data_IF_792038199959
#
_entry.id   IF_792038199959
#
_cell.length_a   1.000
_cell.length_b   1.000
_cell.length_c   1.000
_cell.angle_alpha   90.00
_cell.angle_beta   90.00
_cell.angle_gamma   90.00
#
_symmetry.space_group_name_H-M   'P 1'
#
loop_
_entity.id
_entity.type
_entity.pdbx_description
1 polymer ?
#
# COMPACT_ATOMS: atom_id res chain seq x y z
N UNK A 1 19.50 -23.64 21.65
CA UNK A 1 18.57 -23.47 19.96
C UNK A 1 19.30 -22.69 19.61
N UNK A 2 18.36 -21.41 19.65
CA UNK A 2 19.07 -20.06 19.40
C UNK A 2 20.38 -19.54 19.12
N UNK A 3 21.30 -20.44 19.92
CA UNK A 3 22.60 -20.24 19.40
C UNK A 3 22.94 -21.23 18.05
N UNK A 4 22.35 -22.30 17.88
CA UNK A 4 22.67 -22.59 16.74
C UNK A 4 21.76 -21.83 15.45
N UNK A 5 21.09 -21.36 15.46
CA UNK A 5 20.66 -20.19 14.66
C UNK A 5 21.05 -19.41 14.38
N UNK A 6 21.68 -18.53 15.43
CA UNK A 6 23.03 -17.43 15.66
C UNK A 6 24.43 -17.84 14.96
N UNK A 7 24.87 -19.00 14.53
CA UNK A 7 25.81 -19.50 14.06
C UNK A 7 25.97 -20.56 12.43
N UNK A 8 24.71 -20.32 12.57
CA UNK A 8 23.85 -21.18 11.09
C UNK A 8 23.62 -19.38 10.32
N UNK A 9 23.38 -17.85 10.76
CA UNK A 9 22.86 -17.01 10.42
C UNK A 9 24.59 -16.51 9.94
N UNK A 10 25.77 -16.41 10.80
CA UNK A 10 27.13 -15.85 10.79
C UNK A 10 27.87 -16.89 9.65
N UNK A 11 27.54 -18.15 9.69
CA UNK A 11 27.66 -19.27 8.18
C UNK A 11 27.42 -18.86 6.82
N UNK A 12 26.44 -18.21 7.06
CA UNK A 12 25.40 -17.84 5.64
C UNK A 12 25.77 -16.31 5.45
N UNK A 13 26.93 -15.37 5.94
CA UNK A 13 26.89 -14.16 5.54
C UNK A 13 27.56 -14.13 4.56
N UNK A 14 28.61 -15.29 3.61
CA UNK A 14 29.31 -14.88 2.95
C UNK A 14 28.03 -15.32 1.32
N UNK A 15 27.17 -16.16 1.60
CA UNK A 15 25.69 -16.33 0.36
C UNK A 15 25.22 -14.93 1.06
N UNK A 16 24.94 -14.32 1.55
CA UNK A 16 24.31 -12.83 1.61
C UNK A 16 25.14 -12.02 0.99
N UNK A 17 25.92 -12.13 1.17
CA UNK A 17 26.74 -11.11 -0.02
C UNK A 17 26.95 -11.21 -1.01
N UNK A 18 27.25 -12.80 -1.63
CA UNK A 18 26.96 -12.86 -2.94
C UNK A 18 25.30 -12.92 -3.65
N UNK A 19 24.46 -13.04 -2.81
CA UNK A 19 23.42 -12.58 -2.95
C UNK A 19 22.89 -11.10 -3.24
N UNK A 20 23.94 -9.86 -2.75
CA UNK A 20 23.46 -8.54 -2.67
C UNK A 20 24.54 -8.19 -3.99
N UNK A 21 25.34 -9.04 -4.12
CA UNK A 21 26.34 -7.79 -4.91
C UNK A 21 25.22 -8.82 -6.49
N UNK A 22 24.88 -9.77 -6.57
CA UNK A 22 23.76 -9.99 -7.36
C UNK A 22 22.70 -9.31 -7.98
N UNK A 23 22.03 -8.82 -6.51
CA UNK A 23 20.95 -8.25 -6.80
C UNK A 23 21.98 -6.46 -7.42
N UNK A 24 22.92 -6.13 -6.78
CA UNK A 24 23.26 -4.91 -6.97
C UNK A 24 23.70 -4.39 -8.78
N UNK A 25 23.58 -6.20 -9.38
CA UNK A 25 23.93 -5.68 -10.91
C UNK A 25 22.60 -4.65 -11.32
N UNK A 26 21.17 -5.50 -10.83
CA UNK A 26 20.16 -4.94 -11.70
C UNK A 26 19.06 -3.84 -10.76
N UNK A 27 19.50 -3.87 -9.59
CA UNK A 27 19.06 -2.38 -8.55
C UNK A 27 20.45 -1.78 -7.82
N UNK A 28 21.30 -0.61 -8.25
CA UNK A 28 22.75 0.06 -7.85
C UNK A 28 22.99 -0.01 -6.45
N UNK A 29 21.75 0.52 -6.13
CA UNK A 29 21.24 0.83 -4.35
C UNK A 29 21.73 -0.17 -3.52
N UNK A 30 21.64 -1.84 -4.17
CA UNK A 30 21.67 -2.53 -3.34
C UNK A 30 23.23 -2.53 -2.64
N UNK A 31 24.17 -1.80 -3.38
CA UNK A 31 26.10 -1.57 -3.48
C UNK A 31 26.31 -0.81 -2.57
N UNK A 32 25.21 -0.25 -2.08
CA UNK A 32 25.21 1.22 -1.40
C UNK A 32 25.29 0.66 -0.06
N UNK A 33 26.10 1.29 0.93
CA UNK A 33 26.03 1.08 2.63
C UNK A 33 26.24 -0.29 2.57
N UNK A 34 26.67 -1.12 1.86
CA UNK A 34 26.68 -2.94 2.38
C UNK A 34 27.69 -2.77 3.72
N UNK A 35 28.07 -2.43 4.13
CA UNK A 35 28.68 -3.09 6.20
C UNK A 35 27.49 -3.02 6.97
N UNK A 36 26.94 -1.43 6.37
CA UNK A 36 25.84 -1.56 7.49
C UNK A 36 24.84 -2.41 7.87
N UNK A 37 24.85 -3.64 6.83
CA UNK A 37 24.18 -5.17 6.76
C UNK A 37 24.87 -5.94 7.63
N UNK A 38 26.33 -5.59 7.81
CA UNK A 38 26.83 -6.29 9.42
C UNK A 38 26.66 -5.99 10.52
N UNK A 39 26.34 -4.40 11.05
CA UNK A 39 26.65 -3.55 11.68
C UNK A 39 27.57 -2.60 11.62
N UNK A 40 27.69 -2.15 10.63
CA UNK A 40 29.14 -1.24 10.55
C UNK A 40 28.32 0.41 9.47
N UNK A 41 28.28 1.09 10.94
CA UNK A 41 27.71 2.44 10.17
C UNK A 41 29.17 3.62 10.27
N UNK A 42 29.23 4.11 9.30
CA UNK A 42 29.73 5.55 9.30
C UNK A 42 29.61 6.78 9.40
N UNK A 43 27.87 6.63 9.50
CA UNK A 43 26.95 7.91 9.93
C UNK A 43 27.81 8.29 11.53
N UNK A 44 27.82 9.10 11.69
CA UNK A 44 27.83 9.68 13.02
C UNK A 44 26.80 9.79 13.50
N UNK A 45 26.25 9.23 14.35
CA UNK A 45 25.12 9.57 15.04
C UNK A 45 24.79 10.14 16.63
N UNK A 46 24.35 10.79 16.72
CA UNK A 46 24.35 11.19 18.57
C UNK A 46 22.77 11.31 18.72
N UNK A 47 22.74 10.95 19.98
CA UNK A 47 21.44 11.22 20.45
C UNK A 47 20.61 12.60 21.03
N UNK A 48 19.59 12.65 20.38
CA UNK A 48 19.30 14.10 20.35
C UNK A 48 18.31 13.81 21.88
N UNK A 49 17.53 15.44 22.19
CA UNK A 49 17.55 15.46 23.52
C UNK A 49 16.05 14.83 23.67
N UNK A 50 15.38 14.44 22.56
CA UNK A 50 14.49 13.50 22.36
C UNK A 50 14.70 12.13 22.48
N UNK A 51 13.32 11.35 22.51
CA UNK A 51 13.92 9.55 22.12
C UNK A 51 14.37 9.46 20.76
N UNK A 52 15.34 8.43 20.44
CA UNK A 52 15.34 7.62 19.42
C UNK A 52 14.47 6.60 19.51
N UNK A 53 13.81 6.77 18.34
CA UNK A 53 12.41 5.40 17.75
C UNK A 53 12.91 5.01 16.78
N UNK A 54 13.47 3.81 16.74
CA UNK A 54 13.56 2.86 15.59
C UNK A 54 12.92 2.31 15.09
N UNK A 55 12.46 2.45 14.01
CA UNK A 55 11.24 1.87 12.51
C UNK A 55 12.00 0.86 11.57
N UNK A 56 11.43 0.08 11.78
CA UNK A 56 11.83 -1.31 11.03
C UNK A 56 10.75 -1.72 9.64
N UNK A 57 11.11 -1.40 8.35
CA UNK A 57 10.07 -1.17 7.13
C UNK A 57 10.83 -2.19 6.30
N UNK A 58 10.56 -3.52 5.75
CA UNK A 58 11.52 -3.79 4.43
C UNK A 58 11.41 -3.57 3.56
N UNK A 59 9.90 -3.22 2.74
CA UNK A 59 9.46 -2.91 1.19
C UNK A 59 9.29 -1.65 1.08
N UNK A 60 9.05 -1.22 0.02
CA UNK A 60 8.07 -0.25 -0.42
C UNK A 60 6.64 0.36 0.23
N UNK A 61 6.24 -0.91 0.14
CA UNK A 61 4.91 -0.62 0.71
C UNK A 61 4.39 -0.81 2.20
N UNK A 62 5.49 -1.65 2.88
CA UNK A 62 5.46 -1.11 3.98
C UNK A 62 6.61 0.12 4.72
N UNK A 63 7.58 0.50 3.64
CA UNK A 63 7.73 1.84 4.38
C UNK A 63 6.50 3.28 3.84
N UNK A 64 5.66 2.87 2.97
CA UNK A 64 4.31 4.03 2.41
C UNK A 64 3.96 3.60 4.17
N UNK A 65 3.54 2.73 4.43
CA UNK A 65 2.71 2.14 5.64
C UNK A 65 3.09 2.51 6.89
N UNK A 66 4.42 3.04 7.23
CA UNK A 66 5.34 3.27 7.89
C UNK A 66 5.53 4.96 8.16
N UNK A 67 5.42 5.54 6.93
CA UNK A 67 4.98 6.93 6.60
C UNK A 67 4.13 7.58 7.81
N UNK A 68 3.01 6.66 7.57
CA UNK A 68 1.52 7.66 8.40
C UNK A 68 1.48 6.92 10.01
N UNK A 69 2.15 6.12 10.29
CA UNK A 69 2.91 6.32 12.27
C UNK A 69 3.78 6.98 11.93
N UNK A 70 4.58 7.44 11.68
CA UNK A 70 5.94 8.07 11.81
C UNK A 70 5.13 9.40 12.05
N UNK A 71 4.40 9.84 10.92
CA UNK A 71 3.84 11.24 11.45
C UNK A 71 2.99 11.01 12.57
N UNK A 72 2.61 10.13 13.16
CA UNK A 72 1.57 10.22 14.43
C UNK A 72 2.62 10.14 15.40
N UNK A 73 3.88 9.60 15.18
CA UNK A 73 4.84 9.23 16.41
C UNK A 73 5.33 11.23 16.58
N UNK A 74 5.74 11.70 15.48
CA UNK A 74 6.57 12.67 16.01
C UNK A 74 5.49 13.60 16.60
N UNK A 75 4.05 13.81 16.04
CA UNK A 75 3.28 14.75 17.45
C UNK A 75 2.68 13.86 18.55
N UNK A 76 3.34 12.80 18.73
CA UNK A 76 3.30 12.38 20.04
C UNK A 76 4.35 12.05 21.18
N UNK A 77 5.74 12.37 19.99
CA UNK A 77 7.04 12.33 20.91
C UNK A 77 7.63 13.78 20.36
N UNK A 78 7.22 14.77 20.39
CA UNK A 78 7.84 16.24 20.08
C UNK A 78 9.68 15.56 19.96
N UNK A 79 10.65 16.02 19.08
CA UNK A 79 11.65 16.18 19.32
C UNK A 79 12.53 15.04 19.33
N UNK A 80 11.63 14.00 18.60
CA UNK A 80 12.36 12.17 18.95
C UNK A 80 12.90 12.32 17.11
N UNK A 81 13.96 11.44 17.37
CA UNK A 81 15.02 10.99 16.82
C UNK A 81 14.18 9.72 15.56
N UNK A 82 14.56 9.43 14.54
CA UNK A 82 14.07 8.54 13.71
C UNK A 82 15.65 7.71 13.11
N UNK A 83 15.60 6.16 13.55
CA UNK A 83 16.58 5.71 12.86
C UNK A 83 15.27 4.50 12.05
N UNK A 84 15.40 4.64 10.60
CA UNK A 84 14.72 3.65 9.70
C UNK A 84 15.65 2.76 9.13
N UNK A 85 15.05 1.37 9.18
CA UNK A 85 16.17 0.47 8.68
C UNK A 85 15.01 0.09 7.62
N UNK A 86 15.80 -0.63 6.34
CA UNK A 86 15.25 -1.23 5.16
C UNK A 86 16.17 -2.82 4.75
N UNK A 87 15.07 -3.17 4.34
CA UNK A 87 15.60 -4.94 3.71
C UNK A 87 15.26 -4.46 2.24
N UNK A 88 15.33 -3.33 1.24
CA UNK A 88 14.74 -3.33 0.15
C UNK A 88 15.19 -1.99 -0.61
N UNK A 89 16.00 -2.44 -1.84
CA UNK A 89 16.00 -0.63 -2.34
C UNK A 89 15.08 -0.01 -2.43
N UNK A 90 13.97 -0.47 -2.98
CA UNK A 90 12.75 0.37 -3.45
C UNK A 90 12.15 0.63 -2.07
N UNK A 91 12.22 0.33 -0.82
CA UNK A 91 11.77 0.92 0.53
C UNK A 91 12.64 1.74 1.17
N UNK A 92 14.47 1.56 0.96
CA UNK A 92 15.10 2.61 1.05
C UNK A 92 15.05 4.22 0.81
N UNK A 93 14.89 3.94 -0.54
CA UNK A 93 14.35 5.36 -1.66
C UNK A 93 12.98 5.99 -1.16
N UNK A 94 12.33 5.12 -0.78
CA UNK A 94 10.99 5.75 -0.55
C UNK A 94 11.43 6.33 1.12
N UNK A 95 12.25 5.76 1.63
CA UNK A 95 12.38 6.04 3.07
C UNK A 95 13.47 7.66 3.10
N UNK A 96 13.47 7.82 2.29
CA UNK A 96 14.75 9.12 1.90
C UNK A 96 13.27 10.23 2.14
N UNK A 97 12.10 10.14 1.90
CA UNK A 97 11.63 11.29 2.00
C UNK A 97 10.62 11.60 3.32
N UNK A 98 10.70 10.15 4.37
CA UNK A 98 10.30 10.81 5.57
C UNK A 98 11.59 11.42 6.76
N UNK A 99 12.52 11.37 6.03
CA UNK A 99 13.59 11.88 7.13
C UNK A 99 13.69 13.37 7.43
N UNK A 100 14.28 14.06 8.33
CA UNK A 100 14.01 15.18 9.22
C UNK A 100 15.64 15.82 9.25
N UNK A 101 15.95 16.57 9.61
CA UNK A 101 17.11 16.68 9.90
C UNK A 101 17.50 16.63 11.61
N UNK A 102 18.58 15.44 11.50
CA UNK A 102 18.99 14.83 12.68
C UNK A 102 18.28 13.22 12.92
N UNK A 103 17.93 12.82 11.42
CA UNK A 103 17.46 11.16 11.57
C UNK A 103 18.36 10.65 10.13
N UNK A 104 17.83 9.36 10.39
CA UNK A 104 18.88 8.90 9.67
C UNK A 104 18.15 7.45 8.69
N UNK A 105 18.54 7.18 8.04
CA UNK A 105 18.02 5.50 7.40
C UNK A 105 19.39 4.67 6.84
N UNK A 106 19.07 3.65 7.50
CA UNK A 106 20.14 2.57 7.63
C UNK A 106 19.71 1.17 6.69
N UNK A 107 20.28 0.34 6.15
CA UNK A 107 20.14 -1.24 6.13
C UNK A 107 19.84 -2.09 7.18
N UNK A 108 19.10 -2.69 7.00
CA UNK A 108 18.59 -3.75 8.39
C UNK A 108 19.56 -4.91 8.44
N UNK A 109 20.24 -4.34 9.62
CA UNK A 109 21.44 -5.46 10.03
C UNK A 109 21.00 -6.80 9.66
N UNK A 110 21.90 -7.79 9.01
CA UNK A 110 21.70 -9.37 9.48
C UNK A 110 21.61 -9.87 10.55
N UNK A 111 20.23 -10.83 10.58
CA UNK A 111 20.36 -11.12 12.37
C UNK A 111 21.14 -11.89 13.12
N UNK A 112 22.15 -11.77 13.00
CA UNK A 112 23.50 -12.23 13.72
C UNK A 112 23.54 -11.67 14.47
N UNK A 113 24.02 -11.92 15.90
CA UNK A 113 24.27 -11.40 17.39
C UNK A 113 25.27 -10.59 17.27
N UNK A 114 26.46 -10.29 16.63
CA UNK A 114 27.16 -9.27 16.31
C UNK A 114 26.78 -8.14 15.70
N UNK A 115 26.16 -8.10 14.95
CA UNK A 115 25.77 -7.27 14.10
C UNK A 115 23.87 -6.53 15.01
N UNK A 116 23.42 -7.36 15.30
CA UNK A 116 22.61 -6.69 16.34
C UNK A 116 23.06 -6.03 17.19
N UNK A 117 23.76 -6.71 17.55
CA UNK A 117 24.27 -5.91 19.34
C UNK A 117 25.02 -4.36 18.30
N UNK A 118 25.99 -4.64 17.41
CA UNK A 118 26.63 -3.21 16.84
C UNK A 118 25.61 -1.87 16.44
N UNK A 119 24.67 -2.42 15.86
CA UNK A 119 23.24 -1.72 15.41
C UNK A 119 22.95 -0.83 16.67
N UNK A 120 22.45 -1.87 17.92
CA UNK A 120 21.52 -1.30 18.93
C UNK A 120 22.84 -0.63 19.73
N UNK A 121 24.36 -0.85 19.74
CA UNK A 121 24.65 0.28 20.52
C UNK A 121 25.27 1.29 19.74
N UNK A 122 25.32 1.82 18.91
CA UNK A 122 25.73 2.84 17.37
C UNK A 122 24.23 3.71 17.73
N UNK A 123 23.27 3.25 17.74
CA UNK A 123 21.75 3.88 17.27
C UNK A 123 21.04 4.01 18.75
N UNK A 124 21.11 3.34 19.78
CA UNK A 124 20.58 3.39 21.11
C UNK A 124 19.13 3.53 21.15
N UNK A 125 18.42 3.30 20.84
CA UNK A 125 16.73 3.35 19.83
C UNK A 125 16.55 3.31 21.58
N UNK A 126 15.30 3.57 22.25
CA UNK A 126 14.42 3.75 23.20
C UNK A 126 13.24 3.06 23.08
N UNK A 127 13.04 2.75 21.76
CA UNK A 127 11.70 1.79 21.98
C UNK A 127 12.35 1.17 20.06
N UNK A 128 12.36 0.04 19.32
CA UNK A 128 11.99 -0.60 18.17
C UNK A 128 10.54 -0.91 17.53
N UNK A 129 10.38 -0.78 16.64
CA UNK A 129 9.19 -0.71 16.06
C UNK A 129 9.38 -1.65 14.53
N UNK A 130 8.65 -2.87 14.59
CA UNK A 130 8.98 -3.94 13.15
C UNK A 130 8.01 -3.81 12.80
N UNK A 131 7.92 -3.78 11.35
CA UNK A 131 6.37 -4.00 10.64
C UNK A 131 5.69 -4.94 10.11
N UNK A 132 4.54 -4.86 10.14
CA UNK A 132 3.80 -6.03 9.87
C UNK A 132 4.47 -7.83 10.34
N UNK A 133 5.08 -8.63 9.83
CA UNK A 133 5.26 -9.95 10.01
C UNK A 133 7.03 -9.63 10.62
N UNK A 134 7.57 -8.76 10.61
CA UNK A 134 9.37 -8.75 10.49
C UNK A 134 9.99 -9.33 12.07
N UNK A 135 9.73 -10.35 12.36
CA UNK A 135 10.49 -11.03 13.71
C UNK A 135 11.68 -11.63 13.68
N UNK A 136 12.39 -11.66 14.43
CA UNK A 136 13.93 -11.85 14.09
C UNK A 136 14.17 -12.27 15.37
N UNK A 137 14.93 -13.47 15.18
CA UNK A 137 14.75 -14.37 16.81
C UNK A 137 16.06 -13.62 17.60
N UNK A 138 16.96 -12.99 16.87
CA UNK A 138 18.70 -12.11 17.71
C UNK A 138 18.23 -11.17 17.91
N UNK A 139 17.15 -10.02 17.11
CA UNK A 139 17.04 -8.82 17.34
C UNK A 139 15.79 -8.74 18.61
N UNK A 140 14.64 -9.74 18.61
CA UNK A 140 14.15 -9.83 19.71
C UNK A 140 15.11 -10.04 21.27
N UNK A 141 15.57 -11.10 21.23
CA UNK A 141 16.71 -11.45 22.13
C UNK A 141 18.09 -10.40 22.37
N UNK A 142 18.33 -9.72 21.78
CA UNK A 142 19.40 -8.68 21.94
C UNK A 142 18.82 -7.39 22.54
N UNK A 143 17.26 -7.17 22.27
CA UNK A 143 16.45 -5.83 22.57
C UNK A 143 15.77 -6.71 24.33
N UNK A 144 15.74 -7.35 24.22
CA UNK A 144 15.21 -8.11 25.35
C UNK A 144 16.22 -8.61 26.72
N UNK A 145 17.86 -8.64 26.50
CA UNK A 145 18.95 -8.56 26.99
C UNK A 145 19.34 -6.66 27.54
N UNK A 146 18.79 -6.09 26.60
CA UNK A 146 18.89 -4.58 27.28
C UNK A 146 17.88 -4.10 27.81
N UNK A 147 16.64 -4.16 27.66
CA UNK A 147 15.46 -4.00 27.85
C UNK A 147 14.73 -2.94 27.50
N UNK A 148 15.25 -3.52 26.39
CA UNK A 148 15.01 -2.16 24.90
C UNK A 148 13.10 -2.92 24.37
N UNK A 149 12.54 -2.37 24.31
CA UNK A 149 11.19 -2.65 24.33
C UNK A 149 11.15 -2.53 22.98
N UNK A 150 10.68 -3.88 21.80
CA UNK A 150 10.75 -3.99 20.69
C UNK A 150 9.09 -4.50 20.31
N UNK A 151 8.63 -3.92 19.61
CA UNK A 151 7.15 -4.11 19.41
C UNK A 151 7.14 -4.53 17.95
N UNK A 152 5.66 -5.07 17.56
CA UNK A 152 5.49 -5.57 16.31
C UNK A 152 4.15 -4.42 15.85
N UNK A 153 4.08 -3.91 14.91
CA UNK A 153 3.44 -2.48 14.17
C UNK A 153 2.64 -3.02 13.34
N UNK A 154 1.58 -2.85 13.10
CA UNK A 154 0.33 -3.16 11.98
C UNK A 154 0.64 -4.99 11.72
N UNK A 155 0.45 -5.69 12.77
CA UNK A 155 0.96 -7.13 12.84
C UNK A 155 -0.23 -7.99 11.59
N UNK A 156 0.08 -8.56 10.94
CA UNK A 156 -0.59 -9.88 9.96
C UNK A 156 0.08 -10.94 10.38
N UNK A 157 -0.74 -12.20 10.26
CA UNK A 157 -0.19 -13.47 10.15
C UNK A 157 -0.97 -14.42 9.49
N UNK A 158 -0.51 -14.85 8.63
CA UNK A 158 -1.96 -15.63 7.80
C UNK A 158 -1.78 -16.89 8.38
N UNK A 159 -2.77 -18.03 8.13
CA UNK A 159 -2.90 -19.48 8.62
C UNK A 159 -1.23 -20.06 8.20
N UNK A 160 -1.38 -19.97 7.00
CA UNK A 160 -0.03 -20.68 6.24
C UNK A 160 1.31 -20.82 7.16
N UNK A 161 1.07 -19.05 7.52
CA UNK A 161 2.90 -18.26 7.88
C UNK A 161 2.92 -18.72 9.39
N UNK A 162 1.68 -18.47 10.12
CA UNK A 162 1.39 -19.44 11.20
C UNK A 162 1.95 -21.04 11.39
N UNK A 163 1.68 -21.74 10.69
CA UNK A 163 1.31 -23.50 10.29
C UNK A 163 3.50 -23.42 10.13
N UNK A 164 3.56 -22.40 8.89
CA UNK A 164 5.41 -22.64 9.28
C UNK A 164 6.15 -22.38 10.57
N UNK A 165 5.54 -21.09 10.93
CA UNK A 165 6.30 -21.34 12.24
C UNK A 165 6.11 -21.97 13.52
N UNK A 166 4.93 -22.39 13.85
CA UNK A 166 4.69 -23.61 14.23
C UNK A 166 5.66 -24.91 14.27
N UNK A 167 6.39 -25.20 12.80
CA UNK A 167 7.06 -26.33 12.29
C UNK A 167 8.32 -25.84 13.28
N UNK A 168 8.69 -24.75 13.46
CA UNK A 168 9.84 -23.93 14.35
C UNK A 168 9.34 -23.22 15.80
N UNK A 169 8.46 -23.76 16.25
CA UNK A 169 8.28 -23.49 17.29
C UNK A 169 9.21 -23.14 18.61
N UNK A 170 10.07 -24.13 18.55
CA UNK A 170 11.61 -24.01 19.25
C UNK A 170 12.37 -22.63 19.25
N UNK A 171 11.90 -22.00 18.00
CA UNK A 171 12.70 -20.55 17.74
C UNK A 171 11.81 -19.81 17.19
N UNK A 172 10.44 -20.10 16.89
CA UNK A 172 9.34 -18.87 16.67
C UNK A 172 8.86 -18.10 18.29
N UNK A 173 8.32 -19.16 19.14
CA UNK A 173 7.58 -18.98 20.18
C UNK A 173 8.79 -18.23 20.96
N UNK A 174 9.86 -18.20 21.18
CA UNK A 174 11.04 -17.01 21.72
C UNK A 174 10.99 -15.95 21.42
N UNK A 175 10.60 -15.64 19.96
CA UNK A 175 10.89 -14.39 19.61
C UNK A 175 9.67 -14.13 19.88
N UNK A 176 8.29 -14.77 19.45
CA UNK A 176 7.22 -13.72 19.79
C UNK A 176 6.68 -13.34 21.24
N UNK A 177 7.03 -14.43 22.00
CA UNK A 177 7.42 -14.22 23.48
C UNK A 177 8.10 -12.86 23.98
N UNK A 178 9.35 -12.70 23.25
CA UNK A 178 9.93 -11.66 23.99
C UNK A 178 9.47 -10.39 22.85
N UNK A 179 8.88 -9.97 22.26
CA UNK A 179 7.93 -8.98 21.81
C UNK A 179 7.03 -8.06 23.37
N UNK A 180 7.21 -6.86 23.08
CA UNK A 180 7.18 -6.13 24.08
C UNK A 180 5.72 -5.65 24.05
N UNK A 181 5.30 -5.88 23.34
CA UNK A 181 3.67 -5.99 22.37
C UNK A 181 3.66 -6.20 21.01
N UNK A 182 2.52 -6.59 20.79
CA UNK A 182 2.14 -6.85 19.24
C UNK A 182 0.52 -6.05 18.98
N UNK A 183 0.45 -5.05 18.24
CA UNK A 183 -0.44 -4.38 17.98
C UNK A 183 -1.01 -4.99 16.38
N UNK A 184 -2.28 -6.40 16.37
CA UNK A 184 -2.90 -6.69 15.27
C UNK A 184 -3.71 -5.79 14.41
N UNK A 185 -3.62 -5.71 12.91
CA UNK A 185 -4.46 -5.58 11.82
C UNK A 185 -6.07 -5.91 12.64
N UNK A 186 -6.11 -6.86 13.21
CA UNK A 186 -7.51 -7.60 13.09
C UNK A 186 -7.57 -8.90 14.24
N UNK A 187 -8.79 -9.36 14.49
CA UNK A 187 -9.33 -10.51 15.37
C UNK A 187 -8.36 -11.46 15.48
N UNK A 188 -8.11 -11.42 13.81
CA UNK A 188 -7.82 -13.51 13.36
C UNK A 188 -6.54 -13.34 13.82
N UNK A 189 -5.70 -12.22 13.21
CA UNK A 189 -4.50 -12.22 13.47
C UNK A 189 -4.06 -11.93 14.38
N UNK A 190 -4.63 -11.33 15.55
CA UNK A 190 -4.33 -11.15 16.91
C UNK A 190 -4.32 -13.25 17.89
N UNK A 191 -5.55 -13.48 17.08
CA UNK A 191 -5.82 -15.40 17.79
C UNK A 191 -4.67 -15.78 16.99
N UNK A 192 -3.95 -15.85 16.34
CA UNK A 192 -3.00 -16.38 15.56
C UNK A 192 -1.56 -16.13 15.83
N UNK A 193 -1.18 -14.91 16.12
CA UNK A 193 -0.13 -14.15 16.77
C UNK A 193 0.04 -15.15 18.55
N UNK A 194 -1.39 -14.66 19.24
CA UNK A 194 -1.47 -15.28 20.65
C UNK A 194 -1.00 -16.72 20.14
N UNK A 195 -1.01 -17.52 19.69
CA UNK A 195 -0.83 -19.08 19.17
C UNK A 195 0.68 -19.28 19.40
N UNK A 196 1.11 -18.12 18.79
CA UNK A 196 3.06 -18.42 18.80
C UNK A 196 3.55 -17.62 20.29
N UNK A 197 2.59 -17.00 21.23
CA UNK A 197 2.60 -16.64 22.38
C UNK A 197 3.35 -15.44 22.51
N UNK A 198 2.55 -14.50 20.82
CA UNK A 198 2.72 -12.47 21.71
C UNK A 198 1.76 -12.64 22.59
N UNK A 199 2.41 -11.54 23.25
CA UNK A 199 1.65 -10.61 24.13
C UNK A 199 0.15 -9.51 23.03
N UNK A 200 -0.71 -9.50 22.68
CA UNK A 200 -1.45 -8.99 21.72
C UNK A 200 -2.31 -8.30 22.94
N UNK A 201 -1.86 -6.83 23.19
CA UNK A 201 -2.90 -6.19 24.22
C UNK A 201 -3.95 -5.28 23.83
N UNK A 202 -3.84 -5.52 21.87
CA UNK A 202 -4.66 -4.83 21.47
C UNK A 202 -4.90 -5.05 19.64
N UNK A 203 -6.02 -5.18 19.29
CA UNK A 203 -6.59 -4.95 17.63
C UNK A 203 -6.53 -3.73 17.48
N UNK A 204 -5.43 -2.66 16.46
CA UNK A 204 -5.35 -1.47 16.18
C UNK A 204 -6.00 -0.71 15.31
N UNK A 205 -5.93 -1.79 13.80
CA UNK A 205 -6.66 -1.80 12.49
C UNK A 205 -5.54 -2.08 11.88
N UNK A 206 -5.76 -2.11 10.67
CA UNK A 206 -4.64 -1.83 9.61
C UNK A 206 -4.43 0.00 9.62
N UNK A 207 -3.10 0.28 8.96
CA UNK A 207 -2.72 1.77 9.18
C UNK A 207 -2.98 1.77 7.40
N UNK A 208 -3.03 1.01 6.59
CA UNK A 208 -3.38 1.35 5.61
C UNK A 208 -4.73 2.36 4.98
N UNK A 209 -5.59 2.31 6.36
CA UNK A 209 -6.43 2.99 5.82
C UNK A 209 -6.75 4.50 7.16
N UNK A 210 -5.63 4.75 7.76
CA UNK A 210 -5.03 5.90 7.81
C UNK A 210 -4.11 6.68 6.68
N UNK A 211 -4.35 5.96 5.65
CA UNK A 211 -3.89 7.35 4.34
C UNK A 211 -5.03 8.24 3.83
N UNK A 212 -4.48 9.31 3.71
CA UNK A 212 -5.27 10.62 3.17
C UNK A 212 -5.34 10.78 1.89
N UNK A 213 -6.57 10.93 1.05
CA UNK A 213 -6.08 11.78 -0.28
C UNK A 213 -5.82 13.10 -0.29
N UNK A 214 -4.59 13.37 -1.05
CA UNK A 214 -4.51 14.81 -1.18
C UNK A 214 -5.64 15.46 -1.64
N UNK A 215 -6.21 16.59 -0.58
CA UNK A 215 -7.34 17.22 -0.67
C UNK A 215 -7.49 17.92 -1.69
N UNK A 216 -6.60 18.69 -2.37
CA UNK A 216 -6.37 19.74 -3.42
C UNK A 216 -6.69 18.74 -4.72
N UNK A 217 -6.04 17.53 -5.01
CA UNK A 217 -6.22 17.09 -6.24
C UNK A 217 -7.57 16.54 -6.12
N UNK A 218 -7.89 15.84 -4.58
CA UNK A 218 -9.65 15.19 -4.81
C UNK A 218 -10.50 16.29 -4.95
N UNK A 219 -10.59 17.45 -4.79
CA UNK A 219 -11.05 18.41 -4.83
C UNK A 219 -11.28 19.21 -6.38
N UNK A 220 -9.89 18.93 -7.12
CA UNK A 220 -10.03 19.52 -8.76
C UNK A 220 -11.02 18.16 -9.43
N UNK A 221 -10.42 17.27 -8.70
CA UNK A 221 -11.00 15.98 -9.72
C UNK A 221 -12.40 16.26 -9.88
N UNK A 222 -12.41 16.18 -8.37
CA UNK A 222 -14.74 16.52 -8.17
C UNK A 222 -14.89 17.92 -9.01
N UNK A 223 -14.53 18.81 -8.90
CA UNK A 223 -14.46 19.81 -9.71
C UNK A 223 -15.04 19.65 -11.13
N UNK A 224 -14.05 18.76 -12.02
CA UNK A 224 -13.73 18.74 -12.98
C UNK A 224 -14.82 17.43 -13.72
N UNK A 225 -15.32 16.53 -12.48
CA UNK A 225 -16.51 16.05 -13.28
C UNK A 225 -17.81 16.41 -13.10
N UNK A 226 -17.79 17.63 -11.59
CA UNK A 226 -19.06 18.20 -12.23
C UNK A 226 -19.40 19.16 -12.84
N UNK A 227 -18.27 19.79 -13.85
CA UNK A 227 -18.05 20.19 -14.71
C UNK A 227 -18.91 19.64 -16.24
N UNK A 228 -18.84 18.33 -15.91
CA UNK A 228 -18.70 17.40 -17.27
C UNK A 228 -20.36 16.39 -17.32
N UNK A 229 -21.44 16.46 -18.44
CA UNK A 229 -22.61 15.46 -18.19
C UNK A 229 -22.06 14.18 -18.58
N UNK A 230 -21.16 13.86 -19.37
CA UNK A 230 -20.83 12.69 -19.58
C UNK A 230 -20.31 12.03 -18.35
N UNK A 231 -20.93 10.94 -17.65
CA UNK A 231 -20.03 9.77 -16.49
C UNK A 231 -18.80 9.33 -17.28
N UNK A 232 -17.91 9.11 -16.13
CA UNK A 232 -16.92 8.70 -16.19
C UNK A 232 -16.66 7.60 -15.15
N UNK A 233 -16.38 6.26 -15.77
CA UNK A 233 -15.73 5.28 -15.53
C UNK A 233 -13.90 5.21 -15.59
N UNK A 234 -13.55 4.70 -14.45
CA UNK A 234 -12.14 4.40 -14.22
C UNK A 234 -11.53 3.01 -14.25
N UNK A 235 -10.79 2.30 -14.76
CA UNK A 235 -9.83 1.20 -14.55
C UNK A 235 -8.49 1.54 -14.17
N UNK A 236 -8.57 1.49 -12.96
CA UNK A 236 -8.12 2.31 -11.58
C UNK A 236 -6.41 1.28 -11.50
N UNK A 237 -5.46 1.57 -11.66
CA UNK A 237 -3.79 0.94 -11.09
C UNK A 237 -4.49 0.22 -12.32
N UNK A 238 -4.36 -0.20 -13.17
CA UNK A 238 -4.14 -1.22 -14.07
C UNK A 238 -3.11 -2.11 -14.50
N UNK A 239 -3.18 -3.54 -14.71
CA UNK A 239 -2.17 -4.29 -15.06
C UNK A 239 -2.04 -4.79 -15.97
N UNK A 240 -0.78 -5.71 -16.64
CA UNK A 240 -0.95 -6.61 -17.96
C UNK A 240 -1.92 -7.16 -18.22
N UNK A 241 -2.86 -7.09 -19.30
CA UNK A 241 -3.59 -7.91 -19.87
C UNK A 241 -5.23 -7.10 -19.76
N UNK A 242 -5.02 -6.12 -18.08
CA UNK A 242 -6.70 -5.84 -17.90
C UNK A 242 -6.76 -4.96 -18.85
N UNK A 243 -6.09 -4.16 -19.53
CA UNK A 243 -6.33 -3.03 -20.48
C UNK A 243 -7.00 -3.65 -21.73
N UNK A 244 -6.45 -4.90 -22.41
CA UNK A 244 -6.49 -5.36 -23.79
C UNK A 244 -8.18 -6.27 -23.84
N UNK A 245 -8.36 -6.43 -22.10
CA UNK A 245 -9.79 -7.08 -21.69
C UNK A 245 -10.92 -5.75 -21.56
N UNK A 246 -10.44 -4.78 -21.26
CA UNK A 246 -11.54 -3.48 -21.25
C UNK A 246 -11.50 -2.86 -22.52
N UNK A 247 -10.67 -2.67 -23.11
CA UNK A 247 -10.53 -1.92 -24.45
C UNK A 247 -11.63 -2.88 -25.85
N UNK A 248 -11.16 -4.35 -25.71
CA UNK A 248 -11.70 -5.00 -26.47
C UNK A 248 -13.19 -5.27 -26.04
N UNK A 249 -13.86 -5.42 -24.89
CA UNK A 249 -15.26 -5.40 -24.57
C UNK A 249 -15.85 -3.73 -24.73
N UNK A 250 -15.14 -3.07 -24.27
CA UNK A 250 -15.52 -1.49 -25.40
C UNK A 250 -15.77 -1.26 -26.48
N UNK A 251 -15.16 -2.15 -27.23
CA UNK A 251 -15.35 -1.98 -28.57
C UNK A 251 -16.31 -2.82 -29.14
N UNK A 252 -16.54 -4.05 -28.47
CA UNK A 252 -17.85 -4.64 -28.90
C UNK A 252 -18.98 -4.34 -28.57
N UNK A 253 -19.03 -3.15 -27.14
CA UNK A 253 -20.31 -2.39 -27.02
C UNK A 253 -20.81 -1.58 -28.00
N UNK A 254 -19.45 -0.69 -28.11
CA UNK A 254 -19.20 0.10 -29.34
C UNK A 254 -19.79 -0.03 -30.75
N UNK A 255 -19.65 -1.63 -31.23
CA UNK A 255 -19.92 -1.91 -32.60
C UNK A 255 -21.43 -2.41 -32.55
N UNK A 256 -22.12 -3.16 -31.21
CA UNK A 256 -22.98 -3.27 -30.62
C UNK A 256 -24.25 -1.86 -30.69
N UNK A 257 -23.53 -1.01 -30.17
CA UNK A 257 -24.44 0.05 -30.25
C UNK A 257 -25.03 0.84 -31.40
N UNK A 258 -24.31 0.79 -32.39
CA UNK A 258 -24.08 1.54 -33.46
C UNK A 258 -24.89 0.72 -34.37
N UNK A 259 -24.95 -0.58 -34.14
CA UNK A 259 -26.16 -1.70 -35.13
C UNK A 259 -26.89 -1.62 -35.18
N UNK A 260 -27.74 -1.07 -33.35
CA UNK A 260 -28.56 -0.82 -32.77
C UNK A 260 -29.72 0.70 -33.15
N UNK A 261 -28.34 1.45 -32.97
CA UNK A 261 -29.14 2.77 -33.51
C UNK A 261 -29.28 2.71 -35.47
N UNK A 262 -28.64 2.03 -36.02
CA UNK A 262 -28.80 1.68 -37.55
C UNK A 262 -30.34 1.01 -37.40
N UNK A 263 -30.26 0.10 -36.62
CA UNK A 263 -31.80 -0.95 -36.70
C UNK A 263 -32.80 0.22 -36.36
N UNK A 264 -32.85 1.09 -35.61
CA UNK A 264 -33.63 2.27 -35.40
C UNK A 264 -32.89 3.87 -35.37
N UNK A 265 -33.60 4.03 -36.54
CA UNK A 265 -33.02 5.97 -36.61
C UNK A 265 -33.77 7.05 -35.90
N UNK A 266 -33.63 7.40 -35.33
CA UNK A 266 -34.09 8.46 -34.52
C UNK A 266 -34.26 8.36 -32.75
N UNK A 267 -33.76 7.20 -32.54
CA UNK A 267 -33.50 6.75 -31.12
C UNK A 267 -32.73 8.02 -30.29
N UNK A 268 -32.70 8.51 -29.16
CA UNK A 268 -31.61 9.61 -28.65
C UNK A 268 -30.56 9.05 -27.92
N UNK A 269 -29.07 9.66 -28.25
CA UNK A 269 -27.88 8.57 -28.30
C UNK A 269 -27.78 8.79 -26.56
N UNK A 270 -27.65 7.44 -26.62
CA UNK A 270 -27.30 7.48 -24.87
C UNK A 270 -25.91 8.45 -24.51
N UNK A 271 -25.84 9.00 -23.64
CA UNK A 271 -24.61 9.52 -23.22
C UNK A 271 -23.73 8.44 -23.38
N UNK A 272 -22.62 8.66 -23.95
CA UNK A 272 -21.17 7.94 -23.62
C UNK A 272 -20.57 8.06 -22.66
N UNK A 273 -20.34 6.60 -21.57
CA UNK A 273 -19.79 6.49 -20.58
C UNK A 273 -17.84 7.37 -21.11
N UNK A 274 -17.46 8.10 -20.52
CA UNK A 274 -16.04 8.75 -20.70
C UNK A 274 -14.97 7.09 -19.50
N UNK A 275 -14.18 6.77 -20.43
CA UNK A 275 -13.39 5.88 -19.76
C UNK A 275 -12.13 6.82 -19.66
N UNK A 276 -11.64 6.16 -18.18
CA UNK A 276 -9.99 6.55 -17.79
C UNK A 276 -9.48 4.86 -17.20
N UNK A 277 -7.99 4.86 -18.32
CA UNK A 277 -7.43 4.25 -17.79
C UNK A 277 -6.00 4.96 -17.10
N UNK A 278 -5.29 4.10 -16.23
CA UNK A 278 -4.53 4.42 -14.76
C UNK A 278 -3.54 3.50 -14.95
N UNK A 279 -2.49 3.25 -15.81
CA UNK A 279 -1.29 2.25 -15.18
C UNK A 279 -0.75 1.64 -14.09
N UNK A 280 -0.75 0.80 -12.96
CA UNK A 280 0.06 0.78 -12.26
C UNK A 280 1.12 0.82 -12.53
N UNK A 281 1.95 0.86 -13.40
CA UNK A 281 3.44 0.86 -13.43
C UNK A 281 3.45 2.42 -14.44
N UNK A 282 4.72 2.91 -14.29
CA UNK A 282 5.43 4.15 -15.75
C UNK A 282 6.23 3.73 -16.53
N UNK A 283 6.56 2.65 -16.28
CA UNK A 283 7.71 1.52 -17.27
C UNK A 283 6.07 1.59 -18.61
N UNK A 284 4.63 1.26 -18.47
CA UNK A 284 3.89 1.16 -19.04
C UNK A 284 2.96 1.74 -19.79
N UNK A 285 3.34 3.51 -19.18
CA UNK A 285 2.60 4.38 -20.27
C UNK A 285 2.10 4.36 -21.21
N UNK A 286 3.72 4.25 -22.19
CA UNK A 286 3.65 4.28 -23.87
C UNK A 286 3.35 3.25 -24.23
N UNK A 287 3.22 1.58 -23.48
CA UNK A 287 2.59 0.91 -24.14
C UNK A 287 1.17 0.80 -24.15
N UNK A 288 0.66 1.17 -22.76
CA UNK A 288 -0.57 1.09 -23.11
C UNK A 288 -1.42 2.16 -23.63
N UNK A 289 -0.67 3.51 -24.00
CA UNK A 289 -0.98 4.54 -25.25
C UNK A 289 -0.74 4.08 -26.71
N UNK A 290 -0.01 3.10 -26.65
CA UNK A 290 -0.19 2.50 -28.51
C UNK A 290 -1.45 1.55 -28.67
N UNK A 291 -1.71 0.72 -27.19
CA UNK A 291 -2.48 -0.37 -27.16
C UNK A 291 -3.46 0.34 -27.62
N UNK A 292 -4.01 1.40 -27.00
CA UNK A 292 -5.76 2.21 -26.97
C UNK A 292 -5.56 2.24 -28.26
N UNK A 293 -4.44 3.23 -28.73
CA UNK A 293 -4.43 3.69 -30.53
C UNK A 293 -4.62 2.42 -31.30
N UNK A 294 -3.98 0.98 -31.25
CA UNK A 294 -4.01 0.32 -31.99
C UNK A 294 -5.54 -0.68 -32.00
N UNK A 295 -5.95 -0.26 -30.92
CA UNK A 295 -7.57 -0.64 -31.01
C UNK A 295 -8.78 0.04 -31.55
N UNK A 296 -8.40 1.56 -31.98
CA UNK A 296 -8.90 2.45 -32.62
C UNK A 296 -9.53 3.26 -32.08
N UNK A 297 -9.45 3.48 -30.84
CA UNK A 297 -10.04 5.00 -29.79
C UNK A 297 -8.74 5.93 -29.51
N UNK A 298 -9.54 7.12 -29.78
CA UNK A 298 -8.83 8.26 -29.89
C UNK A 298 -8.48 8.21 -28.35
N UNK A 299 -6.76 9.08 -28.32
CA UNK A 299 -6.44 9.00 -26.92
C UNK A 299 -6.07 10.19 -26.90
N UNK A 300 -6.06 11.07 -25.02
CA UNK A 300 -5.94 11.75 -25.12
C UNK A 300 -4.99 11.61 -23.46
N UNK A 301 -3.48 12.19 -23.31
CA UNK A 301 -2.80 11.72 -22.57
C UNK A 301 -2.59 12.98 -21.29
N UNK A 302 -2.93 12.58 -20.07
CA UNK A 302 -2.42 13.27 -18.89
C UNK A 302 -1.50 14.31 -19.03
N UNK A 303 -0.07 13.37 -19.59
CA UNK A 303 1.45 14.25 -19.23
C UNK A 303 1.33 14.81 -20.65
N UNK A 304 0.35 15.13 -21.35
CA UNK A 304 0.85 15.92 -22.43
C UNK A 304 0.54 17.75 -22.30
N UNK A 305 0.07 17.78 -20.77
CA UNK A 305 -0.63 18.94 -20.50
C UNK A 305 -1.92 19.68 -20.90
N UNK A 306 -2.05 20.74 -20.61
CA UNK A 306 -3.21 21.23 -20.73
C UNK A 306 -4.09 21.30 -19.59
N UNK A 307 -5.46 21.54 -19.89
CA UNK A 307 -6.66 21.66 -19.00
C UNK A 307 -7.46 20.16 -19.04
N UNK A 308 -7.13 19.72 -17.39
CA UNK A 308 -7.73 18.48 -17.58
C UNK A 308 -8.47 18.38 -16.25
N UNK A 309 -9.62 17.99 -16.22
CA UNK A 309 -9.91 16.77 -17.79
C UNK A 309 -9.98 17.96 -18.77
N UNK A 310 -9.55 17.19 -19.96
CA UNK A 310 -9.92 17.81 -21.13
C UNK A 310 -11.03 18.07 -21.61
N UNK A 311 -11.41 19.21 -22.30
CA UNK A 311 -12.68 19.13 -22.78
C UNK A 311 -13.43 18.70 -23.17
N UNK A 312 -14.47 18.65 -23.51
CA UNK A 312 -15.76 17.54 -24.19
C UNK A 312 -15.04 17.98 -25.72
N UNK A 313 -14.37 16.82 -25.91
CA UNK A 313 -13.48 16.76 -27.59
C UNK A 313 -15.05 16.84 -28.55
N UNK A 314 -15.01 18.05 -29.66
CA UNK A 314 -16.06 17.68 -30.39
C UNK A 314 -16.00 16.44 -31.12
N UNK A 315 -17.16 15.37 -31.47
CA UNK A 315 -16.75 13.93 -31.80
C UNK A 315 -15.86 13.75 -32.80
N UNK A 316 -14.62 13.43 -32.28
CA UNK A 316 -13.00 13.57 -32.71
C UNK A 316 -12.94 12.21 -33.36
N UNK A 317 -12.78 12.15 -34.54
CA UNK A 317 -12.16 11.26 -35.71
C UNK A 317 -12.19 9.67 -35.73
N UNK A 318 -12.35 9.18 -34.01
CA UNK A 318 -12.72 7.87 -33.65
C UNK A 318 -13.85 7.62 -33.84
N UNK A 319 -14.38 6.93 -34.89
CA UNK A 319 -16.04 5.74 -34.82
C UNK A 319 -16.32 5.51 -32.80
N UNK A 320 -15.60 4.55 -32.34
CA UNK A 320 -15.20 3.92 -31.07
C UNK A 320 -15.27 5.03 -29.87
N UNK A 321 -14.93 6.10 -29.86
CA UNK A 321 -15.10 7.02 -29.06
C UNK A 321 -13.85 7.50 -28.61
N UNK A 322 -12.94 8.19 -27.37
CA UNK A 322 -11.65 8.85 -26.84
C UNK A 322 -11.42 8.11 -25.23
N UNK A 323 -10.19 7.18 -25.27
CA UNK A 323 -10.19 6.95 -23.97
C UNK A 323 -8.96 8.34 -23.18
N UNK A 324 -8.98 8.35 -21.76
CA UNK A 324 -8.00 9.35 -21.38
C UNK A 324 -7.06 8.24 -20.72
N UNK A 325 -6.03 8.71 -20.86
CA UNK A 325 -4.64 8.07 -19.97
C UNK A 325 -4.15 8.94 -19.04
N UNK A 326 -4.47 8.30 -17.86
CA UNK A 326 -3.61 8.84 -16.42
C UNK A 326 -1.81 8.50 -16.68
N UNK A 327 -1.13 9.04 -17.04
CA UNK A 327 0.41 8.47 -17.41
C UNK A 327 0.94 9.47 -16.51
N UNK A 328 0.71 10.09 -15.04
CA UNK A 328 1.22 10.80 -14.11
C UNK A 328 1.50 9.86 -12.92
N UNK A 329 2.64 10.38 -11.90
CA UNK A 329 2.66 9.79 -10.95
C UNK A 329 1.95 10.51 -9.70
N UNK A 330 1.37 10.12 -8.41
CA UNK A 330 0.71 10.98 -7.36
C UNK A 330 0.08 11.73 -7.40
N UNK A 331 -0.95 11.10 -8.54
CA UNK A 331 -2.29 11.98 -9.07
C UNK A 331 -3.51 10.68 -8.88
N UNK A 332 -3.30 10.25 -7.85
CA UNK A 332 -4.16 9.02 -8.04
C UNK A 332 -5.80 9.32 -7.44
N UNK A 333 -5.58 10.75 -6.54
CA UNK A 333 -6.69 11.40 -5.97
C UNK A 333 -7.69 12.18 -6.71
N UNK A 334 -7.54 12.84 -7.68
CA UNK A 334 -7.17 13.82 -8.55
C UNK A 334 -8.55 12.69 -9.68
N UNK A 335 -8.05 11.44 -10.23
CA UNK A 335 -8.86 10.80 -11.16
C UNK A 335 -9.84 9.95 -10.38
N UNK A 336 -9.55 9.75 -8.70
CA UNK A 336 -10.87 9.19 -8.14
C UNK A 336 -12.20 10.18 -7.82
N UNK A 337 -11.31 11.75 -7.84
CA UNK A 337 -11.98 12.61 -7.48
C UNK A 337 -12.79 12.84 -9.15
N UNK A 338 -12.57 12.47 -9.94
CA UNK A 338 -13.07 12.68 -11.69
C UNK A 338 -14.07 11.38 -11.83
N UNK A 339 -13.53 10.06 -11.20
CA UNK A 339 -14.33 9.20 -11.85
C UNK A 339 -15.71 8.92 -10.90
N UNK A 340 -16.70 8.63 -11.40
CA UNK A 340 -17.65 8.23 -10.60
C UNK A 340 -18.15 6.85 -10.33
N UNK A 341 -17.22 5.67 -11.25
CA UNK A 341 -16.73 4.57 -10.30
C UNK A 341 -15.52 4.19 -10.67
N UNK A 342 -15.06 3.09 -10.20
CA UNK A 342 -13.45 2.74 -10.72
C UNK A 342 -13.87 1.28 -10.43
N UNK A 343 -13.47 0.42 -11.62
CA UNK A 343 -12.52 -0.77 -11.71
C UNK A 343 -11.65 -1.24 -11.19
N UNK A 344 -10.75 -1.80 -10.00
CA UNK A 344 -10.06 -2.35 -9.23
C UNK A 344 -9.19 -2.69 -10.28
N UNK A 345 -7.99 -2.55 -10.48
CA UNK A 345 -6.55 -2.99 -11.57
C UNK A 345 -6.11 -3.71 -10.45
N UNK A 346 -5.55 -5.16 -11.07
CA UNK A 346 -4.90 -6.03 -10.49
C UNK A 346 -5.95 -7.23 -10.35
N UNK A 347 -7.22 -7.03 -10.07
CA UNK A 347 -8.25 -7.75 -9.49
C UNK A 347 -8.85 -8.19 -10.97
N UNK A 348 -8.87 -8.02 -12.13
CA UNK A 348 -9.18 -9.04 -13.30
C UNK A 348 -8.42 -10.62 -13.73
N UNK A 349 -7.20 -9.92 -13.34
CA UNK A 349 -5.82 -11.04 -13.94
C UNK A 349 -5.32 -11.53 -12.33
N UNK A 350 -5.15 -12.86 -11.77
CA UNK A 350 -4.39 -13.44 -10.43
C UNK A 350 -3.44 -12.27 -10.07
N UNK A 351 -3.03 -11.37 -10.02
CA UNK A 351 -1.94 -10.22 -9.77
C UNK A 351 -2.61 -10.07 -8.14
N UNK A 352 -3.82 -10.14 -7.56
CA UNK A 352 -4.04 -9.94 -6.26
C UNK A 352 -4.44 -8.42 -5.75
N UNK A 353 -5.18 -7.65 -6.73
CA UNK A 353 -5.97 -6.51 -6.99
C UNK A 353 -4.73 -5.29 -6.23
N UNK A 354 -5.09 -3.81 -6.29
CA UNK A 354 -4.32 -2.98 -6.23
C UNK A 354 -5.20 -2.28 -4.91
N UNK A 355 -4.94 -1.26 -4.46
CA UNK A 355 -5.19 -0.68 -3.23
C UNK A 355 -6.52 -0.35 -3.33
N UNK A 356 -7.83 -1.04 -2.78
CA UNK A 356 -8.73 -0.65 -2.86
C UNK A 356 -8.93 0.53 -1.86
N UNK A 357 -8.64 0.93 -0.24
CA UNK A 357 -8.34 1.36 0.22
C UNK A 357 -8.61 3.17 0.20
N UNK A 358 -7.72 3.26 -0.96
CA UNK A 358 -7.37 4.52 -1.17
C UNK A 358 -8.22 5.29 -2.35
N UNK A 359 -9.09 4.14 -3.01
CA UNK A 359 -10.72 4.27 -3.57
C UNK A 359 -11.66 5.00 -2.98
N UNK A 360 -11.83 3.70 -1.79
CA UNK A 360 -12.76 4.56 -0.25
C UNK A 360 -12.49 5.51 0.36
N UNK A 361 -11.29 6.16 0.48
CA UNK A 361 -10.79 6.68 1.51
C UNK A 361 -11.11 8.39 0.45
N UNK A 362 -11.52 8.06 -1.07
CA UNK A 362 -12.02 9.11 -2.12
C UNK A 362 -13.67 9.16 -2.19
N UNK A 363 -14.05 8.14 -1.32
CA UNK A 363 -15.90 8.05 -1.66
C UNK A 363 -16.03 7.65 -3.02
N UNK A 364 -14.72 7.34 -3.86
CA UNK A 364 -15.61 6.56 -5.19
C UNK A 364 -15.90 4.95 -5.20
N UNK A 365 -17.25 4.65 -5.79
CA UNK A 365 -17.41 3.37 -6.04
C UNK A 365 -16.61 2.57 -6.29
N UNK A 366 -16.49 1.03 -5.61
CA UNK A 366 -16.06 0.84 -6.64
C UNK A 366 -16.13 -1.00 -7.37
N UNK A 367 -15.66 -1.28 -8.46
CA UNK A 367 -15.67 -2.84 -8.79
C UNK A 367 -14.65 -3.51 -8.98
N UNK A 368 -14.87 -4.99 -8.48
CA UNK A 368 -13.77 -5.57 -8.22
C UNK A 368 -13.87 -6.81 -8.65
N UNK A 369 -12.97 -7.18 -9.13
CA UNK A 369 -12.94 -8.70 -9.85
C UNK A 369 -12.66 -9.66 -8.99
N UNK A 370 -12.49 -10.89 -9.59
CA UNK A 370 -12.02 -12.27 -8.37
C UNK A 370 -10.74 -12.17 -7.44
N UNK A 371 -9.69 -11.79 -8.43
CA UNK A 371 -8.26 -11.25 -7.69
C UNK A 371 -8.27 -10.75 -6.64
N UNK A 372 -8.40 -10.66 -5.31
CA UNK A 372 -7.97 -9.73 -4.27
C UNK A 372 -7.11 -9.79 -3.16
N UNK A 373 -6.60 -11.25 -3.52
CA UNK A 373 -6.00 -11.75 -2.35
C UNK A 373 -4.31 -11.18 -1.64
N UNK A 374 -4.52 -10.03 -2.18
CA UNK A 374 -3.15 -8.98 -1.53
C UNK A 374 -3.98 -8.18 -0.86
N UNK A 375 -5.40 -7.68 -0.78
CA UNK A 375 -6.09 -7.29 -0.04
C UNK A 375 -7.56 -7.80 0.43
N UNK A 376 -7.42 -8.94 0.80
CA UNK A 376 -8.72 -9.82 1.16
C UNK A 376 -9.47 -9.53 1.46
N UNK A 377 -9.03 -9.10 2.87
CA UNK A 377 -10.11 -8.98 4.18
C UNK A 377 -10.32 -7.57 3.46
N UNK A 378 -10.02 -6.37 2.80
CA UNK A 378 -10.51 -5.21 2.94
C UNK A 378 -11.46 -5.43 1.93
N UNK A 379 -11.08 -6.18 0.78
CA UNK A 379 -11.94 -6.46 0.24
C UNK A 379 -13.35 -6.60 0.38
N UNK A 380 -13.02 -7.97 1.38
CA UNK A 380 -14.51 -8.95 1.95
C UNK A 380 -15.23 -7.73 2.94
N UNK A 381 -14.86 -6.61 3.83
CA UNK A 381 -15.15 -5.92 4.55
C UNK A 381 -15.71 -4.74 3.80
N UNK A 382 -15.51 -4.29 2.62
CA UNK A 382 -16.01 -3.16 1.83
C UNK A 382 -16.91 -3.73 0.81
N UNK A 383 -17.02 -4.85 0.27
CA UNK A 383 -17.85 -5.54 0.14
C UNK A 383 -19.48 -5.74 1.08
N UNK A 384 -19.17 -6.22 2.26
CA UNK A 384 -20.27 -6.50 3.29
C UNK A 384 -20.76 -4.68 3.99
N UNK A 385 -20.01 -3.98 3.35
CA UNK A 385 -20.26 -2.71 3.92
C UNK A 385 -20.83 -1.95 2.82
N UNK A 386 -21.50 -2.22 1.68
CA UNK A 386 -21.72 -2.21 0.09
C UNK A 386 -20.63 -0.79 -0.45
N UNK A 387 -19.54 -0.90 0.24
CA UNK A 387 -18.31 0.07 -0.60
C UNK A 387 -17.69 -0.15 -1.99
N UNK A 388 -17.92 -1.93 -2.27
CA UNK A 388 -17.39 -2.23 -3.37
C UNK A 388 -18.23 -3.48 -3.78
N UNK A 389 -18.59 -3.48 -5.06
CA UNK A 389 -18.86 -4.49 -5.85
C UNK A 389 -18.24 -6.02 -6.16
N UNK A 390 -18.27 -6.92 -5.94
CA UNK A 390 -17.24 -8.16 -6.52
C UNK A 390 -17.91 -8.52 -7.92
N UNK A 391 -17.55 -8.77 -8.74
CA UNK A 391 -17.78 -8.92 -10.22
C UNK A 391 -16.59 -10.12 -10.43
N UNK A 392 -17.63 -11.49 -11.82
CA UNK A 392 -16.96 -12.42 -11.80
C UNK A 392 -15.55 -11.82 -12.96
N UNK A 393 -16.08 -11.20 -13.86
CA UNK A 393 -14.78 -10.48 -15.40
C UNK A 393 -14.79 -9.43 -15.54
N UNK A 394 -13.88 -8.84 -16.55
CA UNK A 394 -14.45 -7.65 -16.99
C UNK A 394 -15.61 -7.41 -17.83
N UNK A 395 -15.83 -8.49 -18.79
CA UNK A 395 -17.55 -7.99 -18.98
C UNK A 395 -18.61 -8.04 -17.67
N UNK A 396 -18.77 -8.18 -17.12
CA UNK A 396 -19.30 -8.34 -15.64
C UNK A 396 -19.28 -6.98 -15.31
N UNK A 397 -18.09 -6.49 -14.99
CA UNK A 397 -17.95 -5.12 -14.77
C UNK A 397 -18.31 -4.35 -15.51
N UNK A 398 -17.97 -4.26 -17.17
CA UNK A 398 -18.83 -3.44 -17.72
C UNK A 398 -20.13 -2.94 -17.31
N UNK A 399 -20.95 -4.89 -17.65
CA UNK A 399 -22.22 -4.61 -17.47
C UNK A 399 -22.69 -3.55 -16.14
N UNK A 400 -22.10 -3.86 -15.04
CA UNK A 400 -22.59 -3.53 -13.81
C UNK A 400 -22.17 -2.09 -13.25
N UNK A 401 -21.01 -1.63 -14.26
CA UNK A 401 -20.85 -0.02 -14.42
C UNK A 401 -21.96 0.48 -15.29
N UNK A 402 -22.48 0.12 -16.37
CA UNK A 402 -23.26 0.79 -16.70
C UNK A 402 -24.96 0.61 -16.05
N UNK A 403 -25.21 -0.41 -15.54
CA UNK A 403 -26.26 -0.39 -14.41
C UNK A 403 -25.81 0.96 -13.27
N UNK A 404 -24.75 0.75 -12.65
CA UNK A 404 -24.61 1.36 -11.60
C UNK A 404 -24.63 3.16 -12.39
N UNK A 405 -24.13 3.66 -13.24
CA UNK A 405 -23.86 4.79 -14.08
C UNK A 405 -24.98 5.56 -14.29
N UNK A 406 -26.60 4.44 -14.97
CA UNK A 406 -28.16 4.91 -15.11
C UNK A 406 -28.11 4.62 -13.05
N UNK A 407 -27.72 4.68 -12.52
CA UNK A 407 -28.60 4.75 -10.91
C UNK A 407 -28.07 5.86 -10.19
N UNK A 408 -28.46 7.25 -9.91
CA UNK A 408 -27.63 8.23 -9.76
C UNK A 408 -27.22 8.00 -8.11
N UNK A 409 -28.63 7.57 -7.50
CA UNK A 409 -29.13 7.09 -6.18
C UNK A 409 -28.38 5.96 -5.57
N UNK A 410 -28.09 4.84 -6.14
CA UNK A 410 -27.15 3.81 -6.14
C UNK A 410 -26.05 3.74 -6.00
N UNK A 411 -25.58 4.41 -6.90
CA UNK A 411 -23.88 4.96 -6.80
C UNK A 411 -24.07 5.96 -5.90
N UNK A 412 -24.72 6.94 -5.24
CA UNK A 412 -24.52 8.04 -4.21
C UNK A 412 -24.48 7.23 -3.15
N UNK A 413 -25.14 6.49 -2.74
CA UNK A 413 -25.22 5.13 -1.45
C UNK A 413 -24.29 4.28 -1.35
N UNK A 414 -23.68 4.01 -2.28
CA UNK A 414 -22.18 3.15 -2.35
C UNK A 414 -20.89 3.98 -2.34
N UNK A 415 -20.77 5.40 -2.83
CA UNK A 415 -20.15 6.30 -2.48
C UNK A 415 -20.16 6.62 -0.91
N UNK A 416 -21.08 7.29 -0.74
CA UNK A 416 -21.47 7.52 0.75
C UNK A 416 -20.83 6.25 2.00
N UNK A 417 -20.99 4.88 1.19
CA UNK A 417 -20.59 3.87 2.18
C UNK A 417 -19.22 3.90 1.76
N UNK A 418 -18.37 4.06 1.11
CA UNK A 418 -16.77 4.33 0.76
C UNK A 418 -16.36 5.02 1.85
N UNK A 419 -16.96 6.57 1.79
CA UNK A 419 -16.53 7.26 3.17
C UNK A 419 -16.83 6.44 4.21
N UNK A 420 -17.71 5.91 4.95
CA UNK A 420 -18.35 5.26 5.93
C UNK A 420 -16.89 3.76 6.50
N UNK A 421 -16.83 3.47 5.30
CA UNK A 421 -16.05 2.12 5.47
C UNK A 421 -14.66 2.50 5.65
N UNK A 422 -14.25 3.94 5.29
CA UNK A 422 -13.00 4.10 5.19
C UNK A 422 -12.63 4.85 6.36
N UNK A 423 -13.60 5.89 6.87
CA UNK A 423 -13.57 6.37 8.24
C UNK A 423 -13.69 5.16 9.79
N UNK A 424 -14.78 4.38 9.36
CA UNK A 424 -14.61 3.27 10.43
C UNK A 424 -13.30 2.58 10.90
N UNK A 425 -12.25 2.46 9.83
CA UNK A 425 -11.16 1.69 9.71
C UNK A 425 -10.40 2.48 9.98
N UNK A 426 -10.14 3.95 10.62
CA UNK A 426 -8.88 4.64 10.73
C UNK A 426 -8.42 4.52 11.83
N UNK A 427 -7.52 5.36 12.31
CA UNK A 427 -7.01 5.97 13.23
C UNK A 427 -5.97 4.72 13.97
N UNK A 428 -5.33 3.73 13.76
CA UNK A 428 -4.50 2.78 13.50
C UNK A 428 -3.20 3.19 14.04
N UNK A 429 -2.61 4.59 13.40
CA UNK A 429 -2.06 5.20 13.22
C UNK A 429 -1.90 5.91 14.73
N UNK A 430 -2.70 6.57 15.07
CA UNK A 430 -2.84 7.29 16.60
C UNK A 430 -2.82 6.34 17.64
N UNK A 431 -3.81 5.44 17.65
CA UNK A 431 -3.70 4.42 18.17
C UNK A 431 -2.22 3.66 18.40
N UNK A 432 -1.66 3.30 17.62
CA UNK A 432 -0.43 2.89 17.64
C UNK A 432 0.87 4.27 18.70
N UNK A 433 0.67 5.00 17.78
CA UNK A 433 1.70 5.89 18.09
C UNK A 433 1.43 6.67 20.08
N UNK A 434 -0.01 6.13 20.42
CA UNK A 434 -0.01 6.84 22.01
C UNK A 434 0.53 5.43 22.70
N UNK A 435 0.02 4.05 22.17
CA UNK A 435 1.09 3.16 22.85
C UNK A 435 2.46 2.89 23.10
N UNK A 436 2.96 3.53 21.75
CA UNK A 436 4.52 3.62 21.81
C UNK A 436 4.73 4.88 22.72
N UNK A 437 4.28 5.86 22.97
CA UNK A 437 4.53 7.08 23.68
C UNK A 437 4.25 6.45 25.43
N UNK A 438 3.24 5.49 25.70
CA UNK A 438 2.88 5.02 26.95
C UNK A 438 4.11 4.22 27.13
N UNK A 439 4.36 3.22 26.40
CA UNK A 439 5.67 2.15 26.56
C UNK A 439 6.80 3.01 26.60
N UNK A 440 7.32 4.51 26.37
CA UNK A 440 8.23 4.85 26.36
C UNK A 440 8.27 5.69 28.24
N UNK A 441 7.10 6.11 28.25
CA UNK A 441 6.94 6.95 29.45
C UNK A 441 6.74 5.90 30.41
N UNK A 442 6.75 4.82 30.59
CA UNK A 442 6.80 3.84 31.31
C UNK A 442 8.32 3.23 31.86
N UNK A 443 8.88 3.05 30.92
CA UNK A 443 10.37 3.37 31.16
C UNK A 443 11.57 4.16 31.73
N UNK A 444 10.98 5.15 32.02
CA UNK A 444 11.11 6.63 32.88
C UNK A 444 11.04 6.47 34.20
N UNK A 445 9.89 5.92 34.67
CA UNK A 445 9.03 5.66 35.86
C UNK A 445 10.11 4.37 36.42
N UNK A 446 10.09 3.72 35.37
CA UNK A 446 11.35 2.50 36.34
C UNK A 446 12.51 2.35 36.56
N UNK A 447 12.95 4.02 35.81
CA UNK A 447 14.53 4.09 36.15
C UNK A 447 14.86 5.24 37.08
N UNK A 448 13.77 5.88 37.67
CA UNK A 448 13.32 6.82 38.76
C UNK A 448 13.46 6.24 40.08
#
# INVERSE_FOLDING_TARGET
MRRLYSLAMLLAQPAVRRKLARRARAEPLYAQAVPERFGHYDTAWQAGPGSTVWVHAVSLGETRTASLLVEQLRLALPGMRLVLSHGTATGRAEGQRLLQPGDVQVWQPWDSEPAVRRFLDHFQPRIGLLMETEVWPNWVAACQARGLPLVLANARLSEQSLNKALRLAWLARPAYRGLAAVWAQTPEHASRLRRLGALVPGVFGNLKFDARPDAGLLAAGRQGRAARRAPVAMLASSRAGEEAQLLLALKEQALGARAAQEARPGAAPSLQTQWLIVPRHPQRFDQVAALIEAQGFALQRRSQGGPWPPADAPALASSLGSIWLGDTLGEMALYYGLADLALLGGSFEPLGGQNLIEAAACGCPLLMGPHTFNFAEAARLAAAAGAAQPVASMAEALSAAQDLLAQPERRSAMAAAADRFANAHSGAAQRTAAAVAALIGQQRIDLL
#
